data_IF_348985842964
#
_entry.id   IF_348985842964
#
_cell.length_a   1.000
_cell.length_b   1.000
_cell.length_c   1.000
_cell.angle_alpha   90.00
_cell.angle_beta   90.00
_cell.angle_gamma   90.00
#
_symmetry.space_group_name_H-M   'P 1'
#
loop_
_entity.id
_entity.type
_entity.pdbx_description
1 polymer ?
#
# COMPACT_ATOMS: atom_id res chain seq x y z
N UNK A 1 2.58 -12.79 -7.28
CA UNK A 1 2.92 -13.25 -8.70
C UNK A 1 1.66 -13.33 -9.36
N UNK A 2 0.81 -14.47 -8.91
CA UNK A 2 0.23 -15.12 -9.63
C UNK A 2 -1.15 -14.23 -10.16
N UNK A 3 -1.00 -12.96 -9.36
CA UNK A 3 -2.22 -12.11 -9.88
C UNK A 3 -1.42 -10.88 -11.07
N UNK A 4 -0.16 -10.61 -10.73
CA UNK A 4 0.02 -9.46 -11.63
C UNK A 4 0.76 -10.08 -13.10
N UNK A 5 0.25 -9.86 -13.94
CA UNK A 5 0.17 -10.18 -15.70
C UNK A 5 1.36 -9.81 -16.12
N UNK A 6 2.32 -8.94 -15.93
CA UNK A 6 3.37 -8.11 -16.66
C UNK A 6 4.30 -7.47 -15.61
N UNK A 7 5.28 -7.21 -15.68
CA UNK A 7 6.36 -6.36 -14.71
C UNK A 7 5.95 -4.89 -14.61
N UNK A 8 5.27 -4.36 -15.48
CA UNK A 8 4.77 -3.04 -14.95
C UNK A 8 3.68 -2.97 -13.81
N UNK A 9 3.31 -3.94 -14.23
CA UNK A 9 1.58 -4.73 -12.38
C UNK A 9 2.62 -4.85 -11.83
N UNK A 10 3.64 -5.52 -11.98
CA UNK A 10 4.63 -5.94 -10.17
C UNK A 10 4.95 -4.55 -10.03
N UNK A 11 5.45 -3.98 -10.89
CA UNK A 11 5.89 -2.82 -9.91
C UNK A 11 5.05 -2.02 -9.51
N UNK A 12 4.12 -2.03 -9.79
CA UNK A 12 3.09 -0.90 -9.94
C UNK A 12 2.47 -1.68 -8.22
N UNK A 13 2.76 -2.81 -7.86
CA UNK A 13 2.32 -3.45 -6.44
C UNK A 13 3.39 -2.68 -5.82
N UNK A 14 4.45 -2.86 -5.85
CA UNK A 14 5.74 -2.74 -5.47
C UNK A 14 6.16 -1.52 -4.65
N UNK A 15 5.47 -0.36 -5.79
CA UNK A 15 5.63 1.22 -5.97
C UNK A 15 4.27 1.60 -4.68
N UNK A 16 3.20 0.86 -4.50
CA UNK A 16 1.96 1.30 -3.71
C UNK A 16 2.53 0.53 -2.34
N UNK A 17 3.10 -0.60 -1.98
CA UNK A 17 4.16 -0.76 -0.69
C UNK A 17 4.91 0.05 -0.44
N UNK A 18 6.05 0.59 -1.57
CA UNK A 18 6.55 1.32 -1.08
C UNK A 18 6.35 2.74 -0.44
N UNK A 19 5.13 3.12 -1.16
CA UNK A 19 4.77 4.83 -0.89
C UNK A 19 3.91 4.53 0.38
N UNK A 20 3.56 2.95 0.77
CA UNK A 20 2.78 3.62 2.52
C UNK A 20 4.26 3.11 3.10
N UNK A 21 5.46 3.21 3.07
CA UNK A 21 6.11 2.81 3.60
C UNK A 21 6.99 4.13 3.72
N UNK A 22 6.77 5.11 2.75
CA UNK A 22 7.19 6.85 2.32
C UNK A 22 6.14 7.53 3.27
N UNK A 23 4.91 7.27 3.27
CA UNK A 23 3.77 7.76 3.95
C UNK A 23 3.80 7.66 5.58
N UNK A 24 4.38 6.19 6.14
CA UNK A 24 4.57 6.22 7.30
C UNK A 24 2.94 5.64 7.78
N UNK A 25 2.59 5.11 7.04
CA UNK A 25 0.88 4.64 6.90
C UNK A 25 0.85 3.54 8.01
N UNK A 26 1.70 2.40 8.02
CA UNK A 26 1.70 1.71 9.27
C UNK A 26 1.92 2.38 10.84
N UNK A 27 2.99 3.21 10.69
CA UNK A 27 2.89 4.02 11.87
C UNK A 27 1.86 4.77 12.43
N UNK A 28 1.40 5.39 11.64
CA UNK A 28 0.42 6.61 11.96
C UNK A 28 -1.02 5.48 12.50
N UNK A 29 -1.16 4.48 11.57
CA UNK A 29 -2.15 3.40 12.05
C UNK A 29 -2.07 2.78 13.28
N UNK A 30 -0.55 2.43 13.85
CA UNK A 30 -0.61 2.03 14.98
C UNK A 30 -0.34 3.52 16.25
N UNK A 31 -0.05 4.79 16.04
CA UNK A 31 0.07 5.95 16.81
C UNK A 31 -1.59 5.81 17.10
N UNK A 32 -2.61 5.79 15.99
CA UNK A 32 -4.14 6.21 15.93
C UNK A 32 -4.32 4.95 16.65
N UNK A 33 -3.93 3.89 17.05
CA UNK A 33 -4.37 2.71 17.82
C UNK A 33 -4.16 3.15 19.33
N UNK A 34 -2.78 3.17 19.16
CA UNK A 34 -2.26 3.41 20.91
C UNK A 34 -2.70 4.61 21.55
N UNK A 35 -3.29 5.48 20.67
CA UNK A 35 -4.57 6.73 20.91
C UNK A 35 -5.56 6.67 21.84
N UNK A 36 -6.55 5.59 20.43
CA UNK A 36 -7.50 5.48 20.64
C UNK A 36 -7.82 4.51 21.82
N UNK A 37 -6.89 3.57 22.49
CA UNK A 37 -6.88 2.55 23.65
C UNK A 37 -6.50 2.92 24.53
N UNK A 38 -5.60 4.26 24.45
CA UNK A 38 -4.98 5.28 25.66
C UNK A 38 -6.13 6.11 26.05
N UNK A 39 -7.06 6.62 25.08
CA UNK A 39 -8.85 7.27 25.62
C UNK A 39 -9.55 6.38 26.01
N UNK A 40 -9.46 5.32 25.72
CA UNK A 40 -10.84 4.20 25.86
C UNK A 40 -10.23 4.15 27.18
N UNK A 41 -8.91 3.64 28.22
CA UNK A 41 -8.29 3.85 28.97
C UNK A 41 -8.42 5.13 30.10
N UNK A 42 -8.28 5.69 29.49
CA UNK A 42 -8.39 7.52 30.19
C UNK A 42 -9.96 7.24 30.42
N UNK A 43 -10.87 6.85 29.38
CA UNK A 43 -12.00 7.35 30.20
C UNK A 43 -12.83 6.25 31.26
N UNK A 44 -11.39 4.87 31.65
CA UNK A 44 -11.61 4.56 32.88
C UNK A 44 -10.83 4.30 33.96
N UNK A 45 -9.99 5.26 33.81
CA UNK A 45 -8.70 5.99 34.81
C UNK A 45 -8.22 7.25 34.13
N UNK A 46 -8.97 8.31 35.00
CA UNK A 46 -8.03 9.66 35.36
C UNK A 46 -7.29 9.86 35.38
N UNK A 47 -5.83 9.90 34.20
CA UNK A 47 -4.96 10.33 33.79
C UNK A 47 -4.07 9.72 32.79
N UNK A 48 -3.31 10.22 31.87
CA UNK A 48 -2.15 9.91 31.01
C UNK A 48 -1.91 10.94 30.03
N UNK A 49 -0.65 11.81 30.11
CA UNK A 49 -0.05 12.52 29.86
C UNK A 49 0.37 11.85 28.50
N UNK A 50 0.23 12.70 27.35
CA UNK A 50 0.66 12.31 25.81
C UNK A 50 2.10 13.14 25.31
N UNK A 51 2.99 12.96 25.70
CA UNK A 51 4.25 13.80 25.33
C UNK A 51 4.63 12.94 24.33
N UNK A 52 5.43 14.15 23.63
CA UNK A 52 6.20 13.84 22.00
C UNK A 52 7.19 13.47 21.79
N UNK A 53 7.58 12.04 21.95
CA UNK A 53 8.38 10.95 22.19
C UNK A 53 7.74 10.10 20.94
N UNK A 54 7.48 10.10 20.07
CA UNK A 54 6.67 9.34 19.40
C UNK A 54 8.01 8.93 17.85
N UNK A 55 8.84 9.69 18.03
CA UNK A 55 9.83 9.85 16.75
C UNK A 55 10.87 9.12 17.40
N UNK A 56 11.85 9.57 18.33
CA UNK A 56 13.04 8.45 19.34
C UNK A 56 12.32 7.10 19.69
N UNK A 57 11.32 7.18 20.17
CA UNK A 57 10.45 5.71 20.60
C UNK A 57 10.49 4.76 19.29
N UNK A 58 10.29 5.17 18.34
CA UNK A 58 10.16 4.91 16.98
C UNK A 58 10.94 4.06 16.52
N UNK A 59 11.90 4.25 16.66
CA UNK A 59 13.58 3.89 15.91
C UNK A 59 13.81 2.90 16.91
N UNK A 60 14.06 2.81 18.20
CA UNK A 60 14.37 2.01 19.47
C UNK A 60 12.99 0.79 19.13
N UNK A 61 11.78 0.94 18.80
CA UNK A 61 10.81 0.18 18.65
C UNK A 61 10.90 -0.59 17.62
N UNK A 62 11.43 -0.31 16.17
CA UNK A 62 11.45 -0.91 15.32
C UNK A 62 11.94 -2.61 15.27
N UNK A 63 12.43 -2.73 16.12
CA UNK A 63 12.82 -3.85 16.19
C UNK A 63 11.86 -4.43 17.37
N UNK A 64 11.31 -4.09 18.27
CA UNK A 64 9.90 -4.85 19.34
C UNK A 64 8.91 -4.48 18.59
N UNK A 65 8.67 -3.64 17.58
CA UNK A 65 7.38 -3.65 17.07
C UNK A 65 6.97 -3.93 16.02
N UNK A 66 8.22 -4.99 15.19
CA UNK A 66 7.93 -5.22 13.78
C UNK A 66 6.65 -6.68 13.63
N UNK A 67 6.97 -7.01 14.53
CA UNK A 67 5.39 -8.28 14.76
C UNK A 67 4.09 -7.09 14.53
N UNK A 68 4.19 -5.82 15.32
CA UNK A 68 2.67 -4.74 15.39
C UNK A 68 2.54 -4.37 13.85
N UNK A 69 3.53 -4.12 13.03
CA UNK A 69 3.65 -3.43 12.10
C UNK A 69 3.27 -4.27 10.69
N UNK A 70 3.71 -5.69 10.79
CA UNK A 70 3.64 -6.48 10.06
C UNK A 70 2.24 -7.29 10.08
N UNK A 71 1.69 -7.08 11.50
CA UNK A 71 0.24 -7.57 11.96
C UNK A 71 -0.53 -6.01 11.46
N UNK A 72 -0.27 -5.11 11.54
CA UNK A 72 -0.94 -4.28 11.24
C UNK A 72 -1.25 -4.26 9.41
N UNK A 73 -0.02 -4.27 8.68
CA UNK A 73 0.13 -4.02 7.34
C UNK A 73 -1.19 -5.85 6.95
N UNK A 74 -1.28 -6.89 7.77
CA UNK A 74 -1.45 -7.79 7.40
C UNK A 74 -2.47 -8.01 7.98
N UNK A 75 -3.45 -7.49 8.98
CA UNK A 75 -4.72 -7.46 9.72
C UNK A 75 -5.86 -6.46 9.86
N UNK A 76 -5.36 -5.36 10.02
CA UNK A 76 -6.08 -3.90 10.38
C UNK A 76 -6.44 -2.88 9.09
N UNK A 77 -5.77 -3.40 7.78
CA UNK A 77 -5.74 -2.65 6.70
C UNK A 77 -5.62 -0.79 6.97
N UNK A 78 -5.48 -0.64 5.90
CA UNK A 78 -5.40 1.15 6.03
C UNK A 78 -6.85 1.59 5.28
N UNK A 79 -6.70 3.23 5.73
CA UNK A 79 -7.84 3.80 5.72
C UNK A 79 -8.04 4.01 4.32
N UNK A 80 -9.26 4.56 3.41
CA UNK A 80 -9.65 4.67 2.40
C UNK A 80 -8.19 6.23 1.41
N UNK A 81 -8.20 7.06 2.90
CA UNK A 81 -7.51 8.04 2.32
C UNK A 81 -6.24 7.79 1.97
N UNK A 82 -5.35 6.49 3.13
CA UNK A 82 -3.82 6.47 3.20
C UNK A 82 -3.52 5.61 1.87
N UNK A 83 -4.74 4.74 1.42
CA UNK A 83 -4.92 4.25 -0.05
C UNK A 83 -5.11 5.33 -1.58
N UNK A 84 -5.84 6.23 -1.32
CA UNK A 84 -5.17 7.12 -2.22
C UNK A 84 -4.58 7.94 -2.01
N UNK A 85 -3.59 8.22 -0.95
CA UNK A 85 -2.38 9.05 -0.71
C UNK A 85 -1.12 8.14 -1.13
N UNK A 86 -1.40 6.15 -1.10
CA UNK A 86 -0.23 5.79 -1.31
C UNK A 86 -0.79 5.42 -2.93
N UNK A 87 -1.63 5.52 -3.42
CA UNK A 87 -1.77 5.19 -4.98
C UNK A 87 -1.43 6.73 -6.01
N UNK A 88 -1.42 7.74 -4.97
CA UNK A 88 -1.19 8.97 -5.77
C UNK A 88 0.60 8.68 -5.87
N UNK A 89 1.29 8.72 -4.73
CA UNK A 89 2.78 8.70 -4.66
C UNK A 89 3.48 7.62 -5.46
N UNK A 90 2.89 6.34 -5.42
CA UNK A 90 2.86 5.04 -6.68
C UNK A 90 2.96 5.45 -8.17
N UNK A 91 1.96 6.12 -8.36
CA UNK A 91 2.39 6.79 -9.71
C UNK A 91 3.40 7.48 -9.92
N UNK A 92 3.46 8.69 -8.98
CA UNK A 92 4.69 8.88 -9.38
C UNK A 92 6.32 8.44 -9.19
N UNK A 93 6.04 7.42 -8.44
CA UNK A 93 7.34 6.56 -8.19
C UNK A 93 7.98 5.50 -9.66
N UNK A 94 6.66 5.02 -10.34
CA UNK A 94 6.20 4.21 -11.13
C UNK A 94 6.89 5.38 -12.38
N UNK A 95 6.26 6.42 -12.69
CA UNK A 95 7.40 7.49 -13.44
C UNK A 95 8.57 7.46 -13.37
N UNK A 96 8.93 8.08 -11.99
CA UNK A 96 9.92 8.01 -12.01
C UNK A 96 11.22 6.94 -12.56
N UNK A 97 10.38 6.05 -12.17
CA UNK A 97 11.56 4.46 -12.08
C UNK A 97 11.24 4.12 -13.74
N UNK A 98 10.85 4.57 -14.65
CA UNK A 98 10.34 4.84 -16.12
C UNK A 98 9.57 3.42 -16.28
N UNK A 99 8.80 2.73 -15.17
CA UNK A 99 7.36 1.74 -15.55
C UNK A 99 6.32 2.85 -15.64
N UNK A 100 5.41 1.88 -16.67
CA UNK A 100 3.83 2.35 -17.31
C UNK A 100 3.18 2.32 -15.69
N UNK A 101 2.67 3.72 -15.38
CA UNK A 101 2.00 3.76 -14.32
C UNK A 101 0.66 3.38 -14.67
N UNK A 102 -0.16 3.29 -15.90
CA UNK A 102 -1.09 2.19 -16.11
C UNK A 102 -0.70 0.47 -15.53
N UNK A 103 -0.05 0.16 -15.13
CA UNK A 103 0.11 -0.96 -14.38
C UNK A 103 -0.30 -1.43 -12.99
N UNK A 104 -0.64 0.35 -12.42
CA UNK A 104 -1.74 0.34 -11.00
C UNK A 104 -2.82 0.43 -11.87
N UNK A 105 -3.52 0.98 -12.47
CA UNK A 105 -4.81 0.81 -12.95
C UNK A 105 -5.50 -0.74 -13.32
N UNK A 106 -4.03 -2.19 -14.25
CA UNK A 106 -4.75 -2.78 -14.27
C UNK A 106 -4.60 -3.58 -13.28
N UNK A 107 -3.85 -3.67 -12.27
CA UNK A 107 -3.68 -3.83 -10.89
C UNK A 107 -5.47 -3.88 -9.94
N UNK A 108 -5.43 -2.76 -10.12
CA UNK A 108 -6.91 -2.10 -9.44
C UNK A 108 -8.27 -2.98 -10.08
N UNK A 109 -8.19 -3.34 -11.06
CA UNK A 109 -9.17 -3.97 -12.47
C UNK A 109 -8.89 -5.26 -11.96
N UNK A 110 -7.81 -5.99 -12.03
CA UNK A 110 -7.78 -7.11 -11.32
C UNK A 110 -7.95 -7.61 -10.32
N UNK A 111 -7.79 -6.46 -9.29
CA UNK A 111 -8.63 -7.15 -7.90
C UNK A 111 -9.89 -6.67 -7.48
N UNK A 112 -10.51 -5.84 -8.30
CA UNK A 112 -11.78 -5.74 -8.35
C UNK A 112 -12.72 -7.20 -8.93
N UNK A 113 -12.03 -7.87 -10.09
CA UNK A 113 -12.40 -9.02 -10.86
C UNK A 113 -12.57 -9.81 -9.61
N UNK A 114 -11.40 -9.88 -8.73
CA UNK A 114 -10.79 -10.91 -7.97
C UNK A 114 -11.74 -10.73 -6.43
N UNK A 115 -11.71 -9.65 -6.30
CA UNK A 115 -12.75 -9.83 -5.11
C UNK A 115 -14.11 -10.16 -5.32
N UNK A 116 -14.81 -9.87 -6.47
CA UNK A 116 -15.92 -11.00 -6.85
C UNK A 116 -16.10 -12.03 -6.49
N UNK A 117 -15.23 -13.03 -6.38
CA UNK A 117 -14.39 -14.60 -6.71
C UNK A 117 -14.11 -15.30 -5.43
N UNK A 118 -13.47 -14.54 -4.62
CA UNK A 118 -12.48 -15.16 -3.24
C UNK A 118 -12.22 -14.10 -2.22
N UNK A 119 -12.14 -14.39 -1.08
CA UNK A 119 -12.32 -13.72 0.00
C UNK A 119 -10.58 -13.86 1.19
N UNK A 120 -9.61 -13.86 0.58
CA UNK A 120 -8.17 -14.08 1.30
C UNK A 120 -7.35 -13.14 0.56
N UNK A 121 -6.23 -12.61 1.63
CA UNK A 121 -4.76 -11.75 1.19
C UNK A 121 -4.98 -10.23 1.09
N UNK A 122 -4.08 -9.86 0.17
CA UNK A 122 -4.42 -8.35 0.11
C UNK A 122 -5.23 -7.58 -0.72
N UNK A 123 -6.59 -8.42 -0.35
CA UNK A 123 -8.01 -8.23 -0.61
C UNK A 123 -8.58 -7.93 0.95
N UNK A 124 -8.13 -7.89 1.80
CA UNK A 124 -8.60 -8.25 3.54
C UNK A 124 -8.04 -6.78 4.16
N UNK A 125 -6.88 -6.08 3.27
CA UNK A 125 -6.00 -4.80 4.24
C UNK A 125 -6.10 -3.65 3.28
N UNK A 126 -7.28 -4.25 2.07
CA UNK A 126 -7.30 -2.40 1.76
C UNK A 126 -8.58 -2.23 1.28
N UNK A 127 -9.44 -1.27 1.20
CA UNK A 127 -10.87 -0.67 0.66
C UNK A 127 -10.91 -1.12 -0.56
N UNK A 128 -12.36 -0.37 -1.04
CA UNK A 128 -13.01 -1.08 -2.50
C UNK A 128 -11.77 -0.75 -3.30
N UNK A 129 -11.51 -1.66 -4.42
CA UNK A 129 -10.89 -1.11 -5.63
C UNK A 129 -11.74 0.13 -6.78
N UNK A 130 -12.77 0.25 -6.50
CA UNK A 130 -13.48 1.06 -7.38
C UNK A 130 -13.52 2.28 -7.35
N UNK A 131 -13.27 2.71 -5.96
CA UNK A 131 -13.03 4.08 -5.67
C UNK A 131 -11.67 4.29 -5.87
N UNK A 132 -10.80 3.24 -5.35
CA UNK A 132 -9.17 3.87 -5.66
C UNK A 132 -8.85 3.98 -7.51
N UNK A 133 -9.58 3.12 -7.96
CA UNK A 133 -9.40 3.04 -9.43
C UNK A 133 -9.85 4.60 -10.48
N UNK A 134 -10.99 4.79 -9.96
CA UNK A 134 -11.37 6.59 -10.02
C UNK A 134 -10.84 7.52 -9.83
N UNK A 135 -9.99 7.45 -8.89
CA UNK A 135 -8.89 8.24 -8.44
C UNK A 135 -7.80 7.95 -9.43
N UNK A 136 -7.43 6.83 -9.45
CA UNK A 136 -6.34 6.68 -10.13
C UNK A 136 -6.40 7.19 -12.09
N UNK A 137 -7.45 7.00 -12.43
CA UNK A 137 -7.67 7.04 -13.93
C UNK A 137 -8.28 8.54 -13.80
N UNK A 138 -8.55 9.83 -13.50
CA UNK A 138 -8.23 11.24 -13.03
C UNK A 138 -7.09 11.34 -13.27
N UNK A 139 -5.88 10.90 -13.15
CA UNK A 139 -4.75 11.27 -12.45
C UNK A 139 -3.40 10.84 -14.06
N UNK A 140 -3.94 9.49 -14.12
CA UNK A 140 -3.38 9.31 -15.14
C UNK A 140 -2.67 9.56 -16.79
N UNK A 141 -3.93 10.98 -16.73
CA UNK A 141 -3.27 11.46 -18.25
C UNK A 141 -2.28 12.66 -18.06
N UNK A 142 -1.89 12.95 -16.69
CA UNK A 142 -0.44 13.77 -16.47
C UNK A 142 0.35 12.74 -16.79
N UNK A 143 1.37 11.70 -16.63
CA UNK A 143 2.38 11.16 -17.08
C UNK A 143 2.40 10.11 -18.29
N UNK A 144 3.65 10.98 -18.14
CA UNK A 144 4.31 10.44 -19.19
C UNK A 144 4.89 9.11 -19.63
N UNK A 145 4.80 8.45 -20.53
CA UNK A 145 5.23 6.85 -20.30
C UNK A 145 5.63 6.55 -21.67
N UNK A 146 6.55 5.71 -21.76
CA UNK A 146 7.33 5.06 -22.83
C UNK A 146 6.96 3.17 -22.82
N UNK A 147 6.40 2.95 -23.74
CA UNK A 147 6.37 1.56 -23.98
C UNK A 147 7.61 0.96 -24.11
N UNK A 148 7.78 0.10 -22.96
CA UNK A 148 9.10 -1.20 -23.06
C UNK A 148 8.44 -2.04 -22.82
N UNK A 149 7.23 -2.49 -23.49
CA UNK A 149 6.59 -3.80 -23.07
C UNK A 149 7.51 -5.30 -23.77
N UNK A 150 7.72 -4.61 -24.99
CA UNK A 150 8.97 -5.71 -25.86
C UNK A 150 9.96 -6.15 -24.84
N UNK A 151 10.25 -5.72 -24.32
CA UNK A 151 12.03 -6.17 -23.64
C UNK A 151 11.26 -6.72 -21.87
N UNK A 152 10.36 -5.80 -21.29
CA UNK A 152 10.04 -6.16 -19.83
C UNK A 152 8.56 -7.45 -20.22
N UNK A 153 8.12 -7.59 -21.22
CA UNK A 153 6.96 -9.01 -21.10
C UNK A 153 8.21 -10.07 -21.01
N UNK A 154 9.13 -10.72 -22.05
CA UNK A 154 9.67 -11.70 -21.93
C UNK A 154 10.57 -12.36 -20.69
N UNK A 155 11.47 -11.03 -20.25
CA UNK A 155 12.28 -10.63 -19.14
C UNK A 155 11.07 -10.96 -17.81
N UNK A 156 9.95 -10.59 -17.57
CA UNK A 156 8.98 -11.29 -16.68
C UNK A 156 9.00 -12.40 -16.74
N UNK A 157 8.55 -12.78 -17.78
CA UNK A 157 7.87 -14.60 -18.60
C UNK A 157 9.12 -15.42 -17.69
N UNK A 158 10.10 -15.02 -18.26
CA UNK A 158 11.50 -16.00 -17.72
C UNK A 158 11.43 -15.87 -16.27
N UNK A 159 11.68 -14.79 -15.94
CA UNK A 159 11.46 -14.85 -14.16
C UNK A 159 10.37 -15.65 -13.34
N UNK A 160 9.17 -15.54 -14.01
CA UNK A 160 7.93 -16.15 -13.45
C UNK A 160 8.17 -17.95 -13.78
N UNK A 161 8.47 -17.82 -15.06
CA UNK A 161 8.68 -19.67 -15.44
C UNK A 161 8.78 -20.51 -14.52
N UNK A 162 10.06 -19.97 -13.37
CA UNK A 162 10.02 -20.95 -12.34
C UNK A 162 9.49 -20.83 -10.97
N UNK A 163 8.64 -20.51 -11.04
CA UNK A 163 7.42 -20.25 -9.62
C UNK A 163 6.09 -20.61 -10.04
#
# INVERSE_FOLDING_TARGET
VKCTESEDALAAVIAHEVAHIQLQHAVKAIKSKRTRAALSSAAKTTTYALGNDALNEMVDSFDENIGDIVRTMTTAGYSKQQEFDADNNALKLLEGAGYDPHGLESMLKTLQQKASSSSGGMYSTHPSPESRLNNVNMRLGKYQYVSNQSVRMPRFKAAIAGL
#
